data_IF_356290123571
#
_entry.id   IF_356290123571
#
_cell.length_a   1.000
_cell.length_b   1.000
_cell.length_c   1.000
_cell.angle_alpha   90.00
_cell.angle_beta   90.00
_cell.angle_gamma   90.00
#
_symmetry.space_group_name_H-M   'P 1'
#
loop_
_entity.id
_entity.type
_entity.pdbx_description
1 polymer ?
#
# COMPACT_ATOMS: atom_id res chain seq x y z
N UNK A 1 9.71 -38.77 64.52
CA UNK A 1 8.69 -39.66 63.41
C UNK A 1 7.73 -38.30 62.76
N UNK A 2 7.56 -38.62 61.85
CA UNK A 2 8.17 -36.82 60.31
C UNK A 2 6.42 -36.24 60.05
N UNK A 3 7.36 -35.30 59.53
CA UNK A 3 6.42 -34.20 58.75
C UNK A 3 4.85 -34.15 58.45
N UNK A 4 3.94 -33.73 58.25
CA UNK A 4 4.32 -32.95 57.28
C UNK A 4 2.93 -31.58 57.10
N UNK A 5 3.73 -30.49 56.76
CA UNK A 5 3.00 -29.50 56.68
C UNK A 5 1.70 -29.39 55.10
N UNK A 6 0.63 -29.48 54.97
CA UNK A 6 0.18 -29.19 53.88
C UNK A 6 -0.37 -27.88 53.40
N UNK A 7 0.32 -26.64 52.90
CA UNK A 7 -0.35 -25.56 51.92
C UNK A 7 -0.48 -25.95 50.37
N UNK A 8 -1.87 -25.38 50.62
CA UNK A 8 -1.43 -26.09 48.88
C UNK A 8 -1.49 -24.41 48.24
N UNK A 9 -0.81 -25.05 47.79
CA UNK A 9 -0.25 -24.03 46.33
C UNK A 9 -1.42 -24.20 45.12
N UNK A 10 -2.20 -22.90 44.96
CA UNK A 10 -3.07 -23.43 43.80
C UNK A 10 -1.71 -22.39 42.36
N UNK A 11 -1.29 -23.54 41.62
CA UNK A 11 -0.68 -23.20 40.00
C UNK A 11 -1.59 -22.47 39.45
N UNK A 12 -1.84 -21.39 39.79
CA UNK A 12 -2.07 -20.64 38.11
C UNK A 12 -1.21 -20.02 37.12
N UNK A 13 -1.05 -21.49 36.11
CA UNK A 13 -0.21 -21.16 34.83
C UNK A 13 -0.78 -19.95 34.26
N UNK A 14 -0.53 -18.88 34.22
CA UNK A 14 -1.21 -17.60 32.97
C UNK A 14 -0.10 -18.05 31.88
N UNK A 15 -0.90 -18.75 30.92
CA UNK A 15 -0.06 -18.51 29.64
C UNK A 15 -0.30 -17.64 29.30
N UNK A 16 1.30 -16.41 29.20
CA UNK A 16 1.56 -15.61 28.89
C UNK A 16 1.54 -15.15 27.51
N UNK A 17 0.25 -14.79 26.77
CA UNK A 17 0.14 -14.34 25.53
C UNK A 17 1.18 -13.65 24.88
N UNK A 18 2.25 -13.87 24.32
CA UNK A 18 3.40 -13.57 24.36
C UNK A 18 2.85 -12.42 22.76
N UNK A 19 2.04 -11.29 23.45
CA UNK A 19 2.21 -10.52 22.08
C UNK A 19 3.38 -9.80 21.89
N UNK A 20 3.24 -9.77 20.14
CA UNK A 20 4.63 -9.47 19.67
C UNK A 20 4.87 -7.66 19.63
N UNK A 21 5.74 -7.28 20.75
CA UNK A 21 6.07 -5.92 21.00
C UNK A 21 5.69 -5.26 19.67
N UNK A 22 4.86 -4.58 19.81
CA UNK A 22 4.78 -2.81 19.01
C UNK A 22 6.04 -2.17 18.82
N UNK A 23 6.90 -2.48 18.14
CA UNK A 23 8.06 -1.59 17.62
C UNK A 23 7.38 -0.11 17.95
N UNK A 24 7.69 0.15 18.81
CA UNK A 24 7.32 1.76 19.16
C UNK A 24 8.11 3.17 18.27
N UNK A 25 8.34 3.89 17.48
CA UNK A 25 9.57 4.61 16.74
C UNK A 25 10.78 4.71 17.90
N UNK A 26 11.83 4.86 17.38
CA UNK A 26 12.84 5.27 18.22
C UNK A 26 12.46 6.61 18.92
N UNK A 27 13.10 7.18 20.16
CA UNK A 27 12.28 8.17 20.68
C UNK A 27 13.26 9.12 20.61
N UNK A 28 14.81 8.78 20.08
CA UNK A 28 15.86 9.72 19.97
C UNK A 28 16.27 9.31 18.44
N UNK A 29 15.66 10.26 17.65
CA UNK A 29 16.26 10.11 15.71
C UNK A 29 17.44 11.34 15.87
N UNK A 30 18.96 10.52 15.24
CA UNK A 30 19.91 11.33 14.93
C UNK A 30 19.71 12.21 13.91
N UNK A 31 20.13 13.86 13.86
CA UNK A 31 20.25 14.45 12.58
C UNK A 31 21.65 14.21 12.07
N UNK A 32 21.76 14.77 10.83
CA UNK A 32 22.91 14.80 10.52
C UNK A 32 23.77 15.60 10.64
N UNK A 33 25.00 15.10 11.55
CA UNK A 33 26.25 16.65 12.40
C UNK A 33 26.48 17.20 11.05
N UNK A 34 26.64 18.88 11.80
CA UNK A 34 27.14 19.97 10.68
C UNK A 34 26.37 20.32 9.20
N UNK A 35 24.93 20.27 9.55
CA UNK A 35 23.60 20.08 8.69
C UNK A 35 23.71 21.86 7.99
N UNK A 36 23.65 21.91 7.38
CA UNK A 36 23.66 23.40 6.29
C UNK A 36 22.05 23.22 5.38
N UNK A 37 21.28 24.35 6.04
CA UNK A 37 20.03 24.03 5.21
C UNK A 37 19.95 24.68 3.74
N UNK A 38 21.44 25.95 3.84
CA UNK A 38 20.94 26.89 2.58
C UNK A 38 21.41 25.61 1.10
N UNK A 39 22.39 24.51 1.73
CA UNK A 39 22.83 23.70 0.27
C UNK A 39 21.44 22.74 0.15
N UNK A 40 20.10 22.67 0.94
CA UNK A 40 19.29 22.04 0.63
C UNK A 40 17.94 22.23 -0.43
N UNK A 41 18.20 23.43 -0.46
CA UNK A 41 17.59 24.45 -1.82
C UNK A 41 17.46 24.07 -2.86
N UNK A 42 16.24 24.18 -3.22
CA UNK A 42 16.15 23.51 -4.77
C UNK A 42 15.41 22.02 -5.23
N UNK A 43 15.65 21.84 -6.51
CA UNK A 43 14.47 20.48 -6.63
C UNK A 43 15.31 19.19 -6.51
N UNK A 44 14.47 18.38 -5.58
CA UNK A 44 14.20 16.79 -5.60
C UNK A 44 13.20 16.16 -6.25
N UNK A 45 13.77 15.00 -6.57
CA UNK A 45 13.37 13.62 -6.73
C UNK A 45 12.59 12.92 -5.32
N UNK A 46 11.55 12.62 -4.97
CA UNK A 46 11.02 11.42 -4.07
C UNK A 46 11.03 10.26 -4.55
N UNK A 47 12.18 9.15 -4.46
CA UNK A 47 12.72 7.94 -5.49
C UNK A 47 11.98 6.61 -4.63
N UNK A 48 12.30 6.96 -3.15
CA UNK A 48 11.81 5.77 -2.48
C UNK A 48 11.44 5.82 -1.19
N UNK A 49 10.31 5.73 -0.65
CA UNK A 49 9.26 5.68 0.34
C UNK A 49 9.20 4.11 1.46
N UNK A 50 8.97 4.63 2.71
CA UNK A 50 8.93 3.47 3.65
C UNK A 50 8.01 3.94 5.31
N UNK A 51 7.23 3.11 5.62
CA UNK A 51 6.09 3.64 6.34
C UNK A 51 6.15 2.53 7.54
N UNK A 52 5.39 3.47 8.67
CA UNK A 52 4.90 2.23 10.25
C UNK A 52 3.37 2.95 9.88
N UNK A 53 3.19 3.52 8.90
CA UNK A 53 1.58 4.25 9.24
C UNK A 53 0.85 3.06 8.41
N UNK A 54 -0.59 2.75 8.96
CA UNK A 54 -1.05 1.98 8.31
C UNK A 54 -2.14 2.25 6.99
N UNK A 55 -2.12 3.63 6.94
CA UNK A 55 -2.74 4.20 6.02
C UNK A 55 -1.87 4.19 4.53
N UNK A 56 -0.63 4.56 5.10
CA UNK A 56 0.48 4.82 4.15
C UNK A 56 0.95 3.27 3.51
N UNK A 57 0.94 2.36 4.00
CA UNK A 57 1.32 1.10 3.51
C UNK A 57 0.40 0.64 2.97
N UNK A 58 -0.97 1.18 2.42
CA UNK A 58 -1.95 0.91 1.69
C UNK A 58 -2.25 1.50 0.35
N UNK A 59 -1.48 2.36 0.16
CA UNK A 59 -1.19 3.40 -1.32
C UNK A 59 -0.25 3.82 -1.64
N UNK A 60 0.81 3.20 -1.12
CA UNK A 60 2.42 3.60 -1.40
C UNK A 60 2.82 3.69 -2.73
N UNK A 61 2.39 1.66 -2.55
CA UNK A 61 2.06 1.13 -4.46
C UNK A 61 1.52 1.65 -5.20
N UNK A 62 0.34 2.57 -5.33
CA UNK A 62 0.12 3.55 -6.13
C UNK A 62 0.76 4.73 -6.55
N UNK A 63 1.73 5.57 -5.44
CA UNK A 63 2.50 6.65 -5.41
C UNK A 63 3.27 6.59 -6.75
N UNK A 64 3.28 7.29 -7.42
CA UNK A 64 4.62 7.55 -8.55
C UNK A 64 5.20 8.80 -8.18
N UNK A 65 6.82 8.66 -8.40
CA UNK A 65 7.64 9.65 -7.87
C UNK A 65 7.17 10.95 -8.28
N UNK A 66 7.29 12.16 -7.26
CA UNK A 66 6.56 13.21 -7.41
C UNK A 66 8.21 14.11 -6.72
N UNK A 67 7.92 15.13 -7.87
CA UNK A 67 8.97 16.54 -7.15
C UNK A 67 9.58 17.53 -5.97
N UNK A 68 10.12 17.51 -5.29
CA UNK A 68 9.97 18.26 -3.83
C UNK A 68 11.01 19.84 -4.14
N UNK A 69 10.26 20.52 -4.31
CA UNK A 69 10.98 22.02 -4.09
C UNK A 69 11.21 22.46 -2.76
N UNK A 70 12.56 22.99 -2.25
CA UNK A 70 12.45 23.50 -1.13
C UNK A 70 13.22 25.15 -1.32
N UNK A 71 12.60 26.06 -0.18
CA UNK A 71 13.36 27.49 -0.85
C UNK A 71 12.87 28.35 0.52
N UNK A 72 13.11 29.52 0.74
CA UNK A 72 13.47 30.61 1.62
C UNK A 72 11.44 30.42 2.56
N UNK A 73 11.43 30.47 3.38
CA UNK A 73 10.40 30.70 3.74
C UNK A 73 9.69 31.81 3.84
N UNK A 74 8.26 32.34 4.04
CA UNK A 74 7.77 33.52 4.47
C UNK A 74 8.04 34.87 5.22
N UNK A 75 8.69 33.65 6.04
CA UNK A 75 9.96 34.22 7.46
C UNK A 75 10.97 33.17 7.30
N UNK A 76 12.43 34.10 8.08
CA UNK A 76 13.61 33.48 8.37
C UNK A 76 13.51 32.18 9.31
N UNK A 77 12.42 32.13 9.85
CA UNK A 77 12.41 30.83 10.85
C UNK A 77 11.41 29.83 10.25
N UNK A 78 11.07 29.84 8.97
CA UNK A 78 10.51 29.06 7.84
C UNK A 78 11.05 28.41 6.79
N UNK A 79 10.51 27.28 5.89
CA UNK A 79 11.16 26.97 4.59
C UNK A 79 10.12 26.67 4.02
N UNK A 80 9.78 26.94 2.80
CA UNK A 80 9.10 26.78 1.74
C UNK A 80 8.87 25.57 1.22
N UNK A 81 8.12 24.86 1.22
CA UNK A 81 7.97 23.29 0.31
C UNK A 81 7.52 23.40 -0.73
N UNK A 82 7.51 22.97 -2.00
CA UNK A 82 6.21 22.75 -2.96
C UNK A 82 6.48 21.46 -3.72
N UNK A 83 5.46 19.92 -3.60
CA UNK A 83 5.55 19.24 -4.11
C UNK A 83 4.66 18.72 -4.83
N UNK A 84 5.14 18.43 -6.22
CA UNK A 84 4.09 18.22 -7.61
C UNK A 84 4.24 16.88 -8.14
N UNK A 85 3.09 15.96 -8.46
CA UNK A 85 3.20 14.96 -9.03
C UNK A 85 1.80 14.26 -9.63
N UNK A 86 1.99 13.16 -10.49
CA UNK A 86 0.40 12.53 -11.13
C UNK A 86 -0.15 12.39 -10.09
N UNK A 87 -2.03 12.61 -10.44
CA UNK A 87 -2.36 11.82 -9.36
C UNK A 87 -3.71 11.75 -10.64
N UNK A 88 -4.31 10.45 -10.94
CA UNK A 88 -5.75 10.46 -11.62
C UNK A 88 -5.42 11.28 -13.01
N UNK A 89 -4.45 10.90 -13.55
CA UNK A 89 -4.38 11.89 -14.80
C UNK A 89 -4.15 13.64 -14.99
N UNK A 90 -4.08 14.31 -13.36
CA UNK A 90 -3.59 15.64 -13.33
C UNK A 90 -2.61 15.68 -12.67
N UNK A 91 -1.59 16.61 -12.74
CA UNK A 91 -0.76 17.18 -12.11
C UNK A 91 -1.39 18.42 -10.96
N UNK A 92 -0.68 17.50 -10.32
CA UNK A 92 -1.27 17.81 -8.72
C UNK A 92 0.28 18.46 -8.08
N UNK A 93 -0.17 19.65 -7.51
CA UNK A 93 0.64 20.78 -7.21
C UNK A 93 0.05 20.56 -5.48
N UNK A 94 1.19 20.79 -4.18
CA UNK A 94 0.79 20.72 -3.10
C UNK A 94 1.86 21.51 -2.23
N UNK A 95 1.41 23.18 -1.92
CA UNK A 95 2.47 23.78 -1.28
C UNK A 95 2.30 24.24 0.30
N UNK A 96 3.43 23.99 1.08
CA UNK A 96 3.53 24.19 2.56
C UNK A 96 4.74 24.58 3.07
N UNK A 97 4.92 25.49 4.57
CA UNK A 97 5.90 25.56 4.89
C UNK A 97 6.44 24.89 6.17
N UNK A 98 7.54 24.57 6.60
CA UNK A 98 7.85 23.94 7.08
C UNK A 98 8.53 24.90 8.55
N UNK A 99 8.54 24.88 9.80
CA UNK A 99 9.02 25.48 10.84
C UNK A 99 10.55 25.07 11.42
N UNK A 100 11.59 26.31 11.03
CA UNK A 100 13.06 25.57 11.41
C UNK A 100 12.64 25.37 13.13
N UNK A 101 13.01 24.53 13.54
CA UNK A 101 13.49 24.39 15.34
C UNK A 101 15.06 24.50 16.02
N UNK A 102 14.84 24.91 17.35
CA UNK A 102 16.62 25.03 18.17
C UNK A 102 17.73 23.88 17.51
N UNK A 103 16.85 22.94 16.76
CA UNK A 103 18.21 21.81 16.01
C UNK A 103 18.21 21.27 14.74
N UNK A 104 19.53 22.37 14.01
CA UNK A 104 19.58 21.79 12.39
C UNK A 104 19.06 20.52 11.92
N UNK A 105 18.27 20.80 10.80
CA UNK A 105 17.87 19.44 10.16
C UNK A 105 17.02 19.15 11.13
N UNK A 106 16.38 19.03 11.67
CA UNK A 106 15.18 18.89 12.48
C UNK A 106 14.12 20.10 12.46
N UNK A 107 12.94 19.82 11.39
CA UNK A 107 11.88 20.78 11.35
C UNK A 107 10.06 20.06 11.62
N UNK A 108 9.71 20.98 11.73
CA UNK A 108 8.20 21.18 12.18
C UNK A 108 7.47 21.24 11.40
N UNK A 109 6.42 20.78 11.24
CA UNK A 109 5.27 20.77 10.01
C UNK A 109 3.68 20.80 11.18
N UNK A 110 3.07 21.80 11.31
CA UNK A 110 2.20 21.92 11.99
C UNK A 110 0.61 22.44 11.09
N UNK A 111 -0.05 21.30 11.05
CA UNK A 111 -1.49 21.31 10.19
C UNK A 111 -2.54 21.64 11.42
N UNK A 112 -2.70 22.91 11.71
CA UNK A 112 -3.97 23.39 12.66
C UNK A 112 -5.21 23.08 12.53
N UNK A 113 -5.81 22.71 10.84
CA UNK A 113 -7.30 21.84 11.02
C UNK A 113 -7.00 20.36 11.11
N UNK A 114 -5.89 19.80 11.48
CA UNK A 114 -5.97 18.36 11.83
C UNK A 114 -5.70 18.41 13.19
N UNK A 115 -5.35 19.38 13.98
CA UNK A 115 -4.23 19.64 15.23
C UNK A 115 -2.93 18.57 14.88
N UNK A 116 -2.59 18.59 14.04
CA UNK A 116 -1.71 17.27 13.34
C UNK A 116 -0.31 17.95 13.75
N UNK A 117 0.82 17.31 14.66
CA UNK A 117 2.09 18.05 14.19
C UNK A 117 2.96 16.86 13.68
N UNK A 118 4.10 17.73 12.99
CA UNK A 118 4.70 16.59 12.06
C UNK A 118 6.47 16.57 12.49
N UNK A 119 7.27 16.11 12.87
CA UNK A 119 8.56 16.57 13.18
C UNK A 119 9.49 15.56 11.64
N UNK A 120 9.95 16.14 11.43
CA UNK A 120 11.21 15.79 9.80
C UNK A 120 11.69 16.17 10.26
N UNK A 121 13.28 14.93 10.70
CA UNK A 121 14.43 14.66 10.38
C UNK A 121 15.43 15.02 9.12
N UNK A 122 16.20 15.39 8.83
CA UNK A 122 17.49 15.05 7.94
C UNK A 122 18.49 13.75 8.72
N UNK A 123 18.27 13.12 7.98
CA UNK A 123 19.30 12.03 8.87
C UNK A 123 20.87 11.62 8.03
N UNK A 124 20.63 11.59 6.55
CA UNK A 124 21.92 11.66 5.64
C UNK A 124 21.41 12.41 4.64
N UNK A 125 22.58 13.32 3.88
CA UNK A 125 22.37 14.16 2.89
C UNK A 125 24.03 14.33 2.56
N UNK A 126 24.08 14.33 1.45
CA UNK A 126 25.61 15.00 0.75
C UNK A 126 25.21 16.11 -0.31
N UNK A 127 24.25 17.00 -0.01
CA UNK A 127 23.26 18.06 -0.81
C UNK A 127 23.01 17.89 -1.98
N UNK A 128 23.92 17.29 -2.86
CA UNK A 128 24.30 17.80 -4.36
C UNK A 128 23.78 15.99 -4.93
N UNK A 129 23.61 14.75 -4.61
CA UNK A 129 22.89 13.53 -4.72
C UNK A 129 21.74 12.97 -4.25
N UNK A 130 21.25 13.07 -3.07
CA UNK A 130 20.39 12.61 -2.17
C UNK A 130 20.58 13.13 -0.63
N UNK A 131 19.10 12.48 -0.11
CA UNK A 131 19.16 12.85 1.12
C UNK A 131 17.91 11.84 1.47
N UNK A 132 18.42 11.66 2.90
CA UNK A 132 16.92 10.72 3.58
C UNK A 132 16.30 11.54 4.46
N UNK A 133 14.78 11.76 4.68
CA UNK A 133 14.13 11.93 5.88
C UNK A 133 13.26 11.14 6.60
N UNK A 134 13.62 11.20 7.61
CA UNK A 134 12.46 10.91 8.57
C UNK A 134 11.52 11.26 9.06
N UNK A 135 10.23 11.47 9.26
CA UNK A 135 8.86 12.15 9.58
C UNK A 135 8.42 11.01 10.76
N UNK A 136 8.57 11.95 11.95
CA UNK A 136 7.41 11.49 13.26
C UNK A 136 6.08 12.31 13.04
N UNK A 137 5.12 11.19 12.81
CA UNK A 137 4.16 12.10 13.39
C UNK A 137 2.92 11.46 14.40
N UNK A 138 2.57 12.54 14.86
CA UNK A 138 1.67 12.00 16.24
C UNK A 138 -0.06 12.21 16.37
N UNK A 139 -0.56 11.70 16.78
CA UNK A 139 -1.98 11.53 16.13
C UNK A 139 -2.52 11.45 17.59
N UNK A 140 -3.83 11.93 17.96
CA UNK A 140 -4.21 11.92 18.98
C UNK A 140 -5.33 10.50 19.13
N UNK A 141 -5.51 9.78 18.15
CA UNK A 141 -6.12 8.92 17.58
C UNK A 141 -5.45 7.52 17.57
N UNK A 142 -3.93 7.74 16.68
CA UNK A 142 -2.99 6.33 16.68
C UNK A 142 -1.80 6.98 17.56
N UNK A 143 -0.98 5.60 17.71
CA UNK A 143 0.15 5.75 18.39
C UNK A 143 1.07 6.52 17.24
N UNK A 144 2.33 7.10 17.68
CA UNK A 144 3.16 7.88 16.43
C UNK A 144 3.49 6.68 15.68
N UNK A 145 3.57 7.40 14.29
CA UNK A 145 4.20 6.75 13.07
C UNK A 145 5.41 7.42 12.90
N UNK A 146 6.05 6.55 11.60
CA UNK A 146 7.19 6.86 11.01
C UNK A 146 7.96 6.88 9.96
N UNK A 147 8.05 7.81 9.05
CA UNK A 147 7.79 7.71 7.77
C UNK A 147 9.67 8.02 7.16
N UNK A 148 10.28 7.02 6.26
CA UNK A 148 11.20 7.71 5.81
C UNK A 148 10.93 7.76 3.87
N UNK A 149 11.73 8.65 3.62
CA UNK A 149 11.58 9.38 2.10
C UNK A 149 13.07 9.12 1.76
N UNK A 150 13.36 8.94 0.66
CA UNK A 150 14.48 8.83 -0.10
C UNK A 150 14.22 10.09 -1.24
N UNK A 151 14.90 11.13 -0.99
CA UNK A 151 15.32 12.21 -2.51
C UNK A 151 16.18 12.05 -2.86
N UNK A 152 16.97 11.88 -4.16
CA UNK A 152 17.30 12.47 -5.39
C UNK A 152 17.62 13.38 -5.95
N UNK A 153 18.82 14.51 -6.35
CA UNK A 153 18.84 15.05 -7.35
C UNK A 153 18.26 15.07 -8.83
N UNK A 154 18.36 13.61 -9.10
CA UNK A 154 17.92 12.90 -9.80
C UNK A 154 17.14 11.67 -10.24
N UNK A 155 16.08 11.37 -10.96
CA UNK A 155 15.23 10.48 -10.58
C UNK A 155 15.46 9.01 -10.22
N UNK A 156 16.74 8.92 -11.07
CA UNK A 156 17.75 7.50 -10.94
C UNK A 156 18.43 7.67 -10.16
N UNK A 157 18.52 6.42 -8.98
CA UNK A 157 19.73 6.75 -8.08
C UNK A 157 20.62 5.48 -8.33
N UNK A 158 21.88 5.69 -7.53
CA UNK A 158 22.62 3.72 -7.59
C UNK A 158 21.86 2.72 -6.71
N UNK A 159 22.06 1.44 -7.03
CA UNK A 159 21.30 0.76 -5.95
C UNK A 159 22.01 0.82 -4.48
N UNK A 160 22.98 0.97 -4.05
CA UNK A 160 23.87 1.26 -3.41
C UNK A 160 23.17 2.37 -2.16
N UNK A 161 22.62 3.29 -3.05
CA UNK A 161 21.59 4.39 -2.54
C UNK A 161 20.41 3.79 -1.51
N UNK A 162 19.91 2.72 -2.95
CA UNK A 162 18.46 2.38 -2.23
C UNK A 162 18.76 1.20 -1.14
N UNK A 163 19.61 0.57 -1.20
CA UNK A 163 20.38 -0.56 0.09
C UNK A 163 20.40 -0.06 1.26
N UNK A 164 21.15 1.65 1.01
CA UNK A 164 21.79 2.23 2.48
C UNK A 164 20.22 2.79 2.97
N UNK A 165 19.13 3.28 2.73
CA UNK A 165 17.67 3.78 1.97
C UNK A 165 17.16 2.67 3.21
N UNK A 166 17.02 1.78 2.60
CA UNK A 166 16.40 0.22 3.38
C UNK A 166 16.98 0.49 4.29
N UNK A 167 18.52 0.13 5.05
CA UNK A 167 18.81 -0.06 6.23
C UNK A 167 18.53 1.02 6.81
N UNK A 168 18.68 2.14 6.43
CA UNK A 168 17.87 3.33 7.23
C UNK A 168 16.62 3.35 7.96
N UNK A 169 15.69 2.71 6.74
CA UNK A 169 14.08 2.51 7.03
C UNK A 169 14.20 1.36 8.02
N UNK A 170 14.79 0.14 7.78
CA UNK A 170 14.46 -0.95 8.60
C UNK A 170 15.25 -0.92 9.80
N UNK A 171 16.46 -0.05 10.24
CA UNK A 171 16.82 0.60 11.72
C UNK A 171 15.84 1.36 12.50
N UNK A 172 14.85 1.69 11.84
CA UNK A 172 13.91 2.75 12.69
C UNK A 172 12.29 2.03 12.77
N UNK A 173 12.51 0.21 12.57
CA UNK A 173 11.32 -0.19 12.85
C UNK A 173 10.18 -0.22 11.76
N UNK A 174 10.81 0.14 10.47
CA UNK A 174 9.84 0.28 8.96
C UNK A 174 10.19 -1.16 8.79
N UNK A 175 8.95 -1.96 8.65
CA UNK A 175 9.04 -3.95 7.90
C UNK A 175 9.67 -3.79 6.33
N UNK A 176 10.23 -4.37 6.19
CA UNK A 176 10.88 -4.50 4.89
C UNK A 176 9.74 -4.74 3.95
N UNK A 177 8.82 -5.37 3.69
CA UNK A 177 7.36 -5.43 2.98
C UNK A 177 6.89 -3.65 2.86
N UNK A 178 7.03 -2.56 3.96
CA UNK A 178 6.41 -1.43 4.13
C UNK A 178 7.25 -0.39 3.36
N UNK A 179 8.27 -1.11 2.73
CA UNK A 179 9.23 -0.24 2.10
C UNK A 179 9.45 -0.06 0.13
N UNK A 180 8.95 1.07 -0.28
CA UNK A 180 9.11 1.15 -1.56
C UNK A 180 9.63 2.27 -2.68
N UNK A 181 9.94 1.29 -3.93
CA UNK A 181 10.36 2.65 -4.70
C UNK A 181 9.66 2.99 -5.80
N UNK A 182 9.55 4.25 -5.92
CA UNK A 182 8.61 4.90 -6.77
C UNK A 182 8.77 4.76 -8.09
N UNK A 183 7.77 4.18 -8.66
CA UNK A 183 7.78 4.23 -10.31
C UNK A 183 8.15 5.43 -11.12
N UNK A 184 8.82 6.10 -11.77
CA UNK A 184 9.10 7.11 -12.66
C UNK A 184 7.71 7.82 -13.56
N UNK A 185 7.08 8.42 -13.87
CA UNK A 185 6.28 9.05 -14.78
C UNK A 185 6.59 10.06 -15.16
N UNK A 186 7.60 10.39 -15.28
CA UNK A 186 8.61 11.55 -15.23
C UNK A 186 7.51 12.50 -14.86
N UNK A 187 8.10 13.98 -14.87
CA UNK A 187 7.86 15.45 -14.27
C UNK A 187 6.41 15.58 -14.76
N UNK A 188 5.80 16.77 -14.04
CA UNK A 188 4.93 17.31 -14.35
C UNK A 188 4.54 18.96 -14.13
N UNK A 189 3.86 19.85 -15.24
CA UNK A 189 3.69 21.10 -14.79
C UNK A 189 2.38 20.88 -13.94
N UNK A 190 1.79 22.00 -12.81
CA UNK A 190 0.69 22.24 -12.50
C UNK A 190 -0.55 22.58 -13.86
N UNK A 191 -1.47 21.92 -13.93
CA UNK A 191 -2.36 22.46 -14.99
C UNK A 191 -2.26 21.31 -15.99
N UNK A 192 -1.02 20.63 -16.31
CA UNK A 192 -0.79 19.50 -17.38
C UNK A 192 -2.06 18.52 -17.21
N UNK A 193 -2.47 17.44 -18.22
CA UNK A 193 -3.58 16.74 -18.30
C UNK A 193 -2.43 15.68 -18.92
N UNK A 194 -2.15 14.43 -18.68
CA UNK A 194 -1.52 13.42 -18.91
C UNK A 194 -2.51 12.91 -20.59
N UNK A 195 -1.20 12.84 -21.37
CA UNK A 195 -1.87 12.94 -22.96
C UNK A 195 -2.83 11.65 -22.84
N UNK A 196 -4.09 11.82 -23.53
CA UNK A 196 -4.96 10.43 -24.31
C UNK A 196 -3.62 9.12 -24.95
N UNK A 197 -4.35 8.42 -24.94
CA UNK A 197 -3.48 7.14 -24.97
C UNK A 197 -3.83 7.28 -26.53
N UNK A 198 -2.97 7.69 -27.74
CA UNK A 198 -3.02 7.60 -29.04
C UNK A 198 -3.70 6.00 -29.42
N UNK A 199 -4.88 5.57 -30.50
CA UNK A 199 -5.15 4.29 -30.25
C UNK A 199 -3.85 3.88 -31.64
N UNK A 200 -3.04 2.69 -30.88
CA UNK A 200 -2.12 2.41 -31.86
C UNK A 200 -2.95 1.34 -32.44
N UNK A 201 -2.64 1.16 -33.91
CA UNK A 201 -2.89 1.04 -35.35
C UNK A 201 -2.51 -0.85 -35.09
N UNK A 202 -3.35 -1.44 -35.17
CA UNK A 202 -2.92 -3.08 -35.05
C UNK A 202 -2.23 -3.88 -36.55
N UNK A 203 -1.07 -4.09 -36.08
CA UNK A 203 -0.26 -4.47 -36.56
C UNK A 203 -0.82 -6.19 -37.12
N UNK A 204 -0.67 -7.17 -37.86
CA UNK A 204 -1.22 -8.02 -37.95
C UNK A 204 -0.12 -9.21 -37.68
N UNK A 205 -0.96 -10.57 -37.34
CA UNK A 205 -0.56 -11.92 -36.84
C UNK A 205 0.59 -12.48 -37.78
N UNK A 206 1.09 -12.95 -37.74
CA UNK A 206 2.29 -13.98 -38.06
C UNK A 206 2.47 -15.53 -37.29
N UNK A 207 2.02 -16.67 -37.83
CA UNK A 207 1.57 -17.98 -37.15
C UNK A 207 3.03 -18.67 -37.30
N UNK A 208 3.69 -19.40 -36.15
CA UNK A 208 4.20 -20.61 -35.68
C UNK A 208 5.53 -21.52 -36.71
N UNK A 209 6.44 -21.85 -35.81
CA UNK A 209 6.27 -23.27 -35.55
C UNK A 209 6.87 -24.06 -34.64
N UNK A 210 6.37 -25.17 -33.84
CA UNK A 210 6.93 -25.56 -32.57
C UNK A 210 8.25 -26.65 -32.04
N UNK A 211 7.63 -26.29 -30.80
CA UNK A 211 8.90 -27.37 -30.10
C UNK A 211 10.05 -28.07 -29.76
N UNK A 212 10.66 -27.95 -28.40
CA UNK A 212 11.44 -29.25 -28.20
C UNK A 212 11.55 -29.24 -27.08
N UNK A 213 11.00 -30.45 -26.29
CA UNK A 213 10.95 -30.71 -24.84
C UNK A 213 12.51 -30.56 -23.78
N UNK A 214 12.88 -30.15 -22.56
CA UNK A 214 13.62 -30.51 -21.38
C UNK A 214 13.32 -30.39 -19.58
N UNK A 215 13.35 -31.35 -19.37
CA UNK A 215 13.29 -31.92 -17.99
C UNK A 215 14.22 -30.98 -16.97
N UNK A 216 13.74 -30.95 -16.29
CA UNK A 216 14.58 -31.31 -14.79
C UNK A 216 14.70 -30.30 -13.65
N UNK A 217 13.57 -30.19 -12.76
CA UNK A 217 14.23 -30.24 -10.85
C UNK A 217 14.85 -28.89 -10.46
N UNK A 218 14.07 -28.39 -9.34
CA UNK A 218 15.03 -27.42 -8.28
C UNK A 218 14.14 -26.40 -7.50
N UNK A 219 13.51 -27.16 -6.16
CA UNK A 219 13.53 -26.37 -5.09
C UNK A 219 12.20 -25.16 -5.02
N UNK A 220 11.33 -25.48 -3.54
CA UNK A 220 10.93 -25.15 -3.01
C UNK A 220 10.93 -23.03 -2.84
N UNK A 221 9.92 -22.51 -3.17
CA UNK A 221 9.96 -20.89 -2.92
C UNK A 221 8.62 -21.25 -2.25
N UNK A 222 8.43 -20.43 -1.25
CA UNK A 222 7.17 -20.09 -0.13
C UNK A 222 6.81 -18.89 -1.06
N UNK A 223 4.93 -19.42 -1.47
CA UNK A 223 4.46 -18.64 -2.35
C UNK A 223 2.95 -18.13 -1.49
N UNK A 224 3.87 -16.98 -1.40
CA UNK A 224 2.45 -15.77 -1.58
C UNK A 224 2.32 -14.40 -2.17
N UNK A 225 2.95 -14.80 -3.19
CA UNK A 225 3.60 -14.18 -4.57
C UNK A 225 2.81 -14.41 -5.91
N UNK A 226 2.89 -15.75 -5.52
CA UNK A 226 1.81 -16.52 -7.01
C UNK A 226 0.58 -16.34 -6.78
N UNK A 227 -0.39 -16.30 -6.00
CA UNK A 227 -1.71 -16.32 -5.71
C UNK A 227 -2.63 -15.51 -6.40
N UNK A 228 -1.67 -14.32 -6.31
CA UNK A 228 -2.01 -12.69 -7.09
C UNK A 228 -1.88 -13.18 -8.75
N UNK A 229 -1.21 -13.06 -8.62
CA UNK A 229 -1.18 -13.66 -10.22
C UNK A 229 -1.67 -14.82 -10.95
N UNK A 230 -2.08 -15.64 -10.20
CA UNK A 230 -2.99 -16.76 -10.61
C UNK A 230 -4.25 -15.87 -11.05
N UNK A 231 -4.71 -15.07 -10.65
CA UNK A 231 -6.52 -14.05 -10.31
C UNK A 231 -6.24 -13.45 -12.17
N UNK A 232 -5.13 -13.78 -12.98
CA UNK A 232 -5.12 -13.10 -14.62
C UNK A 232 -5.46 -14.38 -15.21
N UNK A 233 -4.81 -15.79 -15.13
CA UNK A 233 -5.06 -16.96 -15.59
C UNK A 233 -6.45 -16.91 -15.92
N UNK A 234 -6.81 -17.71 -17.21
CA UNK A 234 -8.27 -18.43 -16.87
C UNK A 234 -8.68 -19.22 -16.01
N UNK A 235 -9.73 -20.16 -16.49
CA UNK A 235 -9.80 -21.71 -15.59
C UNK A 235 -9.49 -22.82 -16.04
N UNK A 236 -8.66 -23.82 -15.56
CA UNK A 236 -8.36 -25.06 -16.27
C UNK A 236 -9.25 -25.92 -16.04
N UNK A 237 -9.93 -26.90 -16.30
CA UNK A 237 -10.50 -27.89 -16.12
C UNK A 237 -8.79 -28.99 -15.88
N UNK A 238 -8.25 -29.28 -16.22
CA UNK A 238 -7.38 -30.34 -15.86
C UNK A 238 -7.55 -31.80 -16.96
N UNK A 239 -6.96 -32.91 -17.10
CA UNK A 239 -7.17 -33.98 -18.22
C UNK A 239 -7.90 -34.56 -17.28
N UNK A 240 -8.39 -35.16 -16.19
CA UNK A 240 -8.96 -35.53 -14.93
C UNK A 240 -10.48 -35.57 -15.08
N UNK A 241 -11.31 -36.69 -15.22
CA UNK A 241 -13.00 -36.55 -15.47
C UNK A 241 -13.61 -36.81 -14.64
N UNK A 242 -13.51 -35.95 -13.41
CA UNK A 242 -14.15 -35.12 -12.18
C UNK A 242 -15.33 -34.63 -12.51
N UNK A 243 -15.98 -34.26 -12.06
CA UNK A 243 -16.91 -33.04 -11.59
C UNK A 243 -16.99 -32.26 -10.80
N UNK A 244 -16.22 -31.98 -9.99
CA UNK A 244 -16.19 -30.78 -8.88
C UNK A 244 -16.18 -29.80 -9.51
N UNK A 245 -17.30 -28.67 -8.79
CA UNK A 245 -17.42 -27.62 -9.01
C UNK A 245 -16.27 -26.35 -8.33
N UNK A 246 -15.81 -25.53 -8.43
CA UNK A 246 -14.54 -24.44 -8.29
C UNK A 246 -15.13 -22.87 -8.50
N UNK A 247 -14.62 -22.61 -8.21
CA UNK A 247 -14.51 -21.16 -8.53
C UNK A 247 -13.42 -20.12 -9.37
N UNK A 248 -13.30 -19.81 -10.49
CA UNK A 248 -12.28 -19.22 -10.99
C UNK A 248 -12.72 -17.18 -11.03
N UNK A 249 -11.79 -16.03 -10.79
CA UNK A 249 -12.21 -15.29 -10.88
C UNK A 249 -12.06 -14.81 -12.23
N UNK A 250 -12.73 -13.96 -12.69
CA UNK A 250 -12.81 -13.61 -14.28
C UNK A 250 -12.87 -12.13 -14.13
N UNK A 251 -11.55 -11.22 -14.88
CA UNK A 251 -11.13 -9.98 -14.55
C UNK A 251 -12.32 -8.90 -15.28
N UNK A 252 -12.89 -10.12 -16.46
CA UNK A 252 -13.71 -9.04 -17.04
C UNK A 252 -15.20 -8.35 -16.56
N UNK A 253 -15.89 -9.25 -15.92
CA UNK A 253 -17.20 -9.48 -15.34
C UNK A 253 -16.59 -8.83 -13.86
N UNK A 254 -15.17 -8.89 -13.22
CA UNK A 254 -14.69 -8.45 -11.78
C UNK A 254 -15.57 -9.56 -10.66
N UNK A 255 -15.60 -10.22 -11.25
CA UNK A 255 -16.63 -11.25 -10.70
C UNK A 255 -16.12 -13.14 -10.00
N UNK A 256 -16.67 -13.45 -9.16
CA UNK A 256 -16.09 -15.53 -9.06
C UNK A 256 -16.85 -16.08 -9.28
N UNK A 257 -16.69 -16.64 -10.69
CA UNK A 257 -17.35 -17.70 -11.04
C UNK A 257 -17.35 -19.14 -11.23
N UNK A 258 -17.97 -20.03 -10.96
CA UNK A 258 -18.18 -21.33 -11.25
C UNK A 258 -17.91 -21.95 -12.65
N UNK A 259 -16.73 -23.00 -12.30
CA UNK A 259 -16.39 -24.04 -13.57
C UNK A 259 -16.15 -25.37 -13.06
N UNK A 260 -16.36 -26.48 -13.83
CA UNK A 260 -16.00 -28.07 -13.66
C UNK A 260 -14.39 -28.12 -13.80
N UNK A 261 -14.05 -28.52 -12.72
CA UNK A 261 -12.69 -28.84 -12.43
C UNK A 261 -12.36 -30.25 -12.43
N UNK A 262 -11.82 -31.02 -13.42
CA UNK A 262 -11.37 -32.41 -13.23
C UNK A 262 -10.69 -33.33 -12.34
N UNK A 263 -10.23 -32.33 -10.97
CA UNK A 263 -9.96 -33.31 -10.26
C UNK A 263 -8.59 -33.37 -10.23
N UNK A 264 -7.82 -33.31 -11.07
CA UNK A 264 -6.53 -32.96 -11.56
C UNK A 264 -5.69 -31.79 -12.45
N UNK A 265 -4.64 -31.47 -11.92
CA UNK A 265 -4.01 -30.53 -12.82
C UNK A 265 -4.60 -29.27 -12.93
N UNK A 266 -4.50 -28.30 -13.76
CA UNK A 266 -4.83 -27.20 -14.13
C UNK A 266 -4.00 -25.65 -13.38
N UNK A 267 -4.82 -24.96 -13.29
CA UNK A 267 -4.07 -23.59 -13.05
C UNK A 267 -4.16 -23.21 -11.07
N UNK A 268 -3.31 -21.82 -11.23
CA UNK A 268 -4.27 -21.32 -9.62
C UNK A 268 -5.15 -20.26 -9.77
N UNK A 269 -6.03 -20.27 -10.87
CA UNK A 269 -7.22 -19.62 -10.60
C UNK A 269 -8.28 -20.41 -10.44
N UNK A 270 -8.33 -21.52 -9.37
CA UNK A 270 -9.08 -22.79 -8.81
C UNK A 270 -9.56 -22.58 -7.38
N UNK A 271 -10.17 -21.72 -7.10
CA UNK A 271 -10.72 -21.74 -5.34
C UNK A 271 -12.01 -22.58 -4.87
N UNK A 272 -12.20 -22.85 -3.85
CA UNK A 272 -13.11 -24.01 -3.57
C UNK A 272 -14.61 -23.10 -3.04
N UNK A 273 -14.22 -21.80 -2.78
CA UNK A 273 -15.23 -20.75 -2.42
C UNK A 273 -15.74 -19.68 -2.93
N UNK A 274 -16.68 -19.50 -3.26
CA UNK A 274 -16.36 -17.85 -4.04
C UNK A 274 -16.03 -16.69 -3.01
N UNK A 275 -15.75 -17.50 -1.49
CA UNK A 275 -15.58 -16.33 -0.49
C UNK A 275 -13.93 -16.10 -0.60
N UNK A 276 -13.35 -17.55 -0.91
CA UNK A 276 -11.79 -17.91 -1.03
C UNK A 276 -11.44 -16.85 -2.36
N UNK A 277 -11.86 -17.15 -3.45
CA UNK A 277 -12.16 -16.37 -4.50
C UNK A 277 -11.79 -14.83 -4.53
N UNK A 278 -12.78 -14.52 -3.96
CA UNK A 278 -13.27 -13.06 -3.56
C UNK A 278 -11.98 -12.25 -2.60
N UNK A 279 -12.04 -12.93 -2.10
CA UNK A 279 -10.35 -12.52 -0.81
C UNK A 279 -9.58 -12.66 -1.40
N UNK A 280 -8.99 -13.61 -2.42
CA UNK A 280 -7.85 -13.78 -3.48
C UNK A 280 -7.45 -12.74 -4.18
N UNK A 281 -8.57 -12.55 -4.85
CA UNK A 281 -8.49 -12.06 -6.37
C UNK A 281 -9.19 -10.45 -6.35
N UNK A 282 -10.01 -10.28 -5.06
CA UNK A 282 -10.95 -9.09 -5.97
C UNK A 282 -10.22 -7.47 -5.65
N UNK A 283 -10.15 -6.71 -6.24
CA UNK A 283 -9.86 -5.46 -6.87
C UNK A 283 -10.78 -4.30 -6.39
N UNK A 284 -9.37 -2.95 -6.20
CA UNK A 284 -10.75 -1.97 -5.96
C UNK A 284 -11.40 -1.59 -6.99
N UNK A 285 -11.37 -1.71 -7.98
CA UNK A 285 -11.99 -1.70 -9.21
C UNK A 285 -13.39 -2.47 -8.68
N UNK A 286 -14.26 -2.89 -7.91
CA UNK A 286 -15.03 -3.69 -7.34
C UNK A 286 -15.91 -2.77 -6.97
N UNK A 287 -15.54 -1.78 -6.37
CA UNK A 287 -16.50 -0.40 -5.30
C UNK A 287 -16.90 0.19 -6.36
N UNK A 288 -16.79 0.39 -7.25
CA UNK A 288 -17.24 0.71 -8.73
C UNK A 288 -18.69 0.08 -9.26
N UNK A 289 -18.55 -1.45 -9.11
CA UNK A 289 -20.06 -2.13 -9.45
C UNK A 289 -21.15 -1.70 -8.09
N UNK A 290 -22.09 -2.12 -9.60
CA UNK A 290 -23.55 -1.88 -9.03
C UNK A 290 -23.56 -3.16 -7.86
N UNK A 291 -24.65 -3.08 -6.65
CA UNK A 291 -24.71 -3.83 -5.87
C UNK A 291 -25.83 -4.93 -6.08
N UNK A 292 -25.48 -5.73 -6.42
CA UNK A 292 -25.67 -6.77 -7.16
C UNK A 292 -26.30 -8.41 -5.55
N UNK A 293 -27.74 -8.75 -5.71
CA UNK A 293 -28.48 -9.84 -4.86
C UNK A 293 -27.93 -10.88 -5.83
N UNK A 294 -28.45 -11.37 -6.90
CA UNK A 294 -28.36 -12.07 -7.86
C UNK A 294 -29.79 -12.55 -7.83
N UNK A 295 -30.08 -13.78 -8.46
CA UNK A 295 -31.62 -14.80 -8.79
C UNK A 295 -31.77 -15.46 -8.00
N UNK A 296 -30.91 -16.10 -6.82
CA UNK A 296 -30.83 -16.87 -6.30
C UNK A 296 -31.65 -15.96 -4.76
N UNK A 297 -32.12 -17.23 -3.61
CA UNK A 297 -33.10 -16.31 -2.98
C UNK A 297 -32.28 -16.71 -1.67
N UNK A 298 -31.25 -17.29 -1.51
CA UNK A 298 -30.79 -17.10 -0.39
C UNK A 298 -30.98 -16.20 0.97
N UNK A 299 -30.49 -15.76 2.05
CA UNK A 299 -30.02 -15.10 2.87
C UNK A 299 -28.59 -14.97 3.16
N UNK A 300 -28.12 -13.93 2.70
CA UNK A 300 -26.37 -14.12 3.06
C UNK A 300 -26.31 -12.09 3.07
N UNK A 301 -26.12 -12.05 4.68
CA UNK A 301 -26.31 -11.00 5.32
C UNK A 301 -24.50 -10.27 4.92
N UNK A 302 -24.67 -9.76 3.82
CA UNK A 302 -23.17 -9.06 3.60
C UNK A 302 -23.13 -7.71 3.18
N UNK A 303 -21.49 -7.48 2.82
CA UNK A 303 -21.45 -5.30 2.73
C UNK A 303 -21.56 -4.93 1.57
N UNK A 304 -22.00 -4.28 0.86
CA UNK A 304 -21.44 -3.78 -0.65
C UNK A 304 -20.70 -2.33 -0.45
N UNK A 305 -20.22 -1.75 -1.00
CA UNK A 305 -19.82 -0.13 -1.38
C UNK A 305 -20.97 0.21 -2.23
N UNK A 306 -21.70 1.31 -1.39
CA UNK A 306 -22.49 2.19 -2.08
C UNK A 306 -21.67 3.35 -2.79
N UNK A 307 -21.28 3.26 -4.26
CA UNK A 307 -20.93 4.93 -4.69
C UNK A 307 -21.61 5.60 -4.99
N UNK A 308 -22.78 5.69 -4.72
CA UNK A 308 -23.72 6.97 -4.67
C UNK A 308 -23.62 7.45 -3.21
N UNK A 309 -23.76 6.95 -2.07
CA UNK A 309 -23.61 7.49 -1.01
C UNK A 309 -22.19 7.41 -0.26
N UNK A 310 -21.23 6.79 -0.95
CA UNK A 310 -19.64 6.48 -0.47
C UNK A 310 -19.63 6.27 0.73
N UNK A 311 -20.16 4.78 1.22
CA UNK A 311 -20.29 4.59 2.03
C UNK A 311 -20.69 2.84 2.03
N UNK A 312 -19.77 1.86 3.02
CA UNK A 312 -20.07 0.53 3.26
C UNK A 312 -21.71 0.33 3.74
N UNK A 313 -22.46 -0.32 2.97
CA UNK A 313 -23.80 -1.01 3.73
C UNK A 313 -24.02 -2.41 3.40
N UNK A 314 -24.83 -2.44 4.36
CA UNK A 314 -25.16 -4.26 4.55
C UNK A 314 -26.27 -4.35 3.13
N UNK A 315 -26.45 -5.72 2.50
CA UNK A 315 -27.22 -5.57 2.18
C UNK A 315 -27.03 -7.47 1.75
N UNK A 316 -28.15 -8.07 1.49
CA UNK A 316 -28.97 -9.00 1.16
C UNK A 316 -27.88 -10.00 0.23
N UNK A 317 -27.36 -10.89 -0.15
CA UNK A 317 -27.10 -11.63 -0.84
C UNK A 317 -27.91 -12.82 -1.28
N UNK A 318 -28.40 -13.04 -2.54
CA UNK A 318 -28.75 -14.42 -2.89
C UNK A 318 -28.51 -15.46 -2.66
N UNK A 319 -26.72 -15.75 -2.77
CA UNK A 319 -26.34 -16.83 -2.68
C UNK A 319 -25.59 -17.41 -3.98
N UNK A 320 -26.17 -16.90 -4.92
CA UNK A 320 -25.24 -17.07 -6.41
C UNK A 320 -25.56 -16.12 -7.66
N UNK A 321 -24.33 -15.95 -8.46
CA UNK A 321 -23.86 -14.77 -9.16
C UNK A 321 -23.89 -13.38 -8.27
N UNK A 322 -23.75 -12.03 -9.09
CA UNK A 322 -23.48 -10.87 -8.81
C UNK A 322 -22.32 -11.04 -8.65
N UNK A 323 -21.28 -9.37 -8.26
CA UNK A 323 -19.70 -9.20 -8.74
C UNK A 323 -19.24 -9.07 -7.89
N UNK A 324 -18.09 -8.50 -8.03
CA UNK A 324 -16.71 -8.02 -6.77
C UNK A 324 -17.59 -6.81 -5.79
N UNK A 325 -18.69 -6.33 -6.01
CA UNK A 325 -18.90 -5.39 -4.83
C UNK A 325 -19.50 -6.13 -3.40
N UNK A 326 -18.89 -7.30 -3.13
CA UNK A 326 -19.58 -7.96 -1.92
C UNK A 326 -18.37 -8.56 -0.67
N UNK A 327 -18.36 -7.98 0.21
CA UNK A 327 -17.67 -8.08 1.31
C UNK A 327 -18.30 -9.05 2.56
N UNK A 328 -17.70 -9.71 3.00
CA UNK A 328 -18.19 -10.46 4.26
C UNK A 328 -18.06 -9.98 5.59
N UNK A 329 -17.24 -8.34 5.53
CA UNK A 329 -17.44 -7.89 6.93
C UNK A 329 -17.52 -6.28 6.39
N UNK A 330 -18.05 -5.55 7.56
CA UNK A 330 -18.12 -3.91 7.44
C UNK A 330 -16.58 -3.06 7.02
N UNK A 331 -15.75 -3.75 8.18
CA UNK A 331 -14.16 -3.76 7.96
C UNK A 331 -13.39 -4.34 6.39
N UNK A 332 -13.73 -5.06 6.08
CA UNK A 332 -13.43 -5.67 4.92
C UNK A 332 -13.93 -4.52 3.57
N UNK A 333 -14.86 -4.19 3.68
CA UNK A 333 -15.40 -3.22 2.81
C UNK A 333 -14.99 -1.76 2.82
N UNK A 334 -15.12 -1.15 4.08
CA UNK A 334 -14.50 -0.31 4.29
C UNK A 334 -12.51 -0.12 3.78
N UNK A 335 -12.08 -1.40 4.02
CA UNK A 335 -10.67 -1.47 3.49
C UNK A 335 -10.65 -1.27 2.12
N UNK A 336 -11.57 -2.17 1.56
CA UNK A 336 -11.31 -1.84 0.32
C UNK A 336 -11.82 -0.71 -0.51
N UNK A 337 -12.67 -0.23 -0.40
CA UNK A 337 -13.97 0.60 -0.54
C UNK A 337 -14.16 2.07 -0.09
N UNK A 338 -13.75 1.87 1.51
CA UNK A 338 -13.51 3.35 2.05
C UNK A 338 -13.17 4.15 1.32
N UNK A 339 -13.26 5.16 0.67
CA UNK A 339 -13.47 6.44 0.42
C UNK A 339 -13.12 6.99 1.64
N UNK A 340 -11.89 8.08 1.47
CA UNK A 340 -11.54 8.83 2.94
C UNK A 340 -12.23 9.81 2.52
N UNK A 341 -13.13 10.02 3.99
CA UNK A 341 -14.22 11.59 3.95
C UNK A 341 -13.71 12.48 3.48
N UNK A 342 -14.43 13.28 3.84
CA UNK A 342 -14.55 14.89 3.23
C UNK A 342 -13.56 15.70 4.05
N UNK A 343 -12.42 15.58 4.74
CA UNK A 343 -11.53 15.33 5.17
C UNK A 343 -10.17 15.32 4.36
N UNK A 344 -9.90 14.40 3.55
CA UNK A 344 -9.01 13.66 3.02
C UNK A 344 -8.51 14.20 1.82
N UNK A 345 -9.40 15.16 0.90
CA UNK A 345 -9.10 15.85 0.03
C UNK A 345 -7.69 16.60 0.52
N UNK A 346 -8.05 17.13 2.04
CA UNK A 346 -6.80 18.24 2.74
C UNK A 346 -5.71 16.90 3.04
N UNK A 347 -5.90 15.88 3.50
CA UNK A 347 -4.70 15.07 4.04
C UNK A 347 -3.92 14.70 2.41
N UNK A 348 -4.22 14.56 1.42
CA UNK A 348 -3.23 14.59 0.55
C UNK A 348 -2.66 15.81 0.25
N UNK A 349 -3.01 17.02 0.79
CA UNK A 349 -2.09 18.48 1.01
C UNK A 349 -1.27 18.18 2.10
N UNK A 350 -1.09 17.19 2.99
CA UNK A 350 -0.46 17.20 4.22
C UNK A 350 0.60 16.18 4.34
N UNK A 351 0.29 14.64 3.79
CA UNK A 351 1.17 13.78 3.78
C UNK A 351 2.23 13.86 2.90
N UNK A 352 2.17 14.87 1.66
CA UNK A 352 3.38 15.11 0.34
C UNK A 352 4.28 16.27 0.59
#
# INVERSE_FOLDING_TARGET
MWHLRAVFLLLTACLAVSASPVLTPPDDIQVQENFDISRMYGKWFHVAMGSTCPWLKKFMDRMSMSTLVLGEGATDGEISMTSTRWRRGACEEISGAYEKTSTNGKFLYHKPKWNMTMESYVVHTNYDEYAIFLTKKFSRHHGPTITAKLYGRQPQLRESLLEEFREVALGVGIPEDSIFTMADKGECVPGEQEPEPSPHRRAQRAVLPQEEEGSGTGQLVTDFNKKEDSCQLGHAEGPCLGMVMRFFYNGSSMACETFQYGGCLGNGNNFASEKECLQTCRTVAACNLPIVRGPCRGYHKLWAFDAAQGKCVPFVYGGCQGNGNKFYSEKECKEYCGVPGNGDKELLHSFS
#
